data_IF_841022868623
#
_entry.id   IF_841022868623
#
_cell.length_a   1.000
_cell.length_b   1.000
_cell.length_c   1.000
_cell.angle_alpha   90.00
_cell.angle_beta   90.00
_cell.angle_gamma   90.00
#
_symmetry.space_group_name_H-M   'P 1'
#
loop_
_entity.id
_entity.type
_entity.pdbx_description
1 polymer ?
#
# COMPACT_ATOMS: atom_id res chain seq x y z
N UNK A 1 -4.56 -13.82 14.51
CA UNK A 1 -5.88 -13.39 15.47
C UNK A 1 -5.67 -11.90 16.84
N UNK A 2 -5.18 -12.95 17.54
CA UNK A 2 -5.23 -12.40 19.13
C UNK A 2 -4.29 -11.76 19.59
N UNK A 3 -3.50 -11.28 18.88
CA UNK A 3 -2.26 -10.84 19.25
C UNK A 3 -2.84 -9.11 18.48
N UNK A 4 -3.22 -9.10 17.40
CA UNK A 4 -3.80 -8.28 16.88
C UNK A 4 -4.74 -7.20 17.35
N UNK A 5 -5.51 -8.27 17.73
CA UNK A 5 -6.84 -7.94 18.87
C UNK A 5 -6.21 -7.35 19.97
N UNK A 6 -5.49 -7.95 20.54
CA UNK A 6 -4.71 -7.31 22.09
C UNK A 6 -3.88 -5.52 21.37
N UNK A 7 -3.71 -5.62 20.61
CA UNK A 7 -2.70 -4.15 20.06
C UNK A 7 -4.16 -3.50 19.60
N UNK A 8 -4.92 -4.13 18.84
CA UNK A 8 -6.16 -3.05 18.78
C UNK A 8 -6.45 -2.50 20.11
N UNK A 9 -6.89 -3.03 21.31
CA UNK A 9 -7.77 -2.75 22.39
C UNK A 9 -6.50 -1.57 23.47
N UNK A 10 -5.52 -1.29 22.80
CA UNK A 10 -4.33 -0.31 23.39
C UNK A 10 -4.89 0.73 22.41
N UNK A 11 -5.42 0.87 21.31
CA UNK A 11 -5.70 2.02 20.54
C UNK A 11 -6.45 2.92 21.20
N UNK A 12 -7.58 2.86 22.45
CA UNK A 12 -7.54 4.19 22.61
C UNK A 12 -7.04 4.70 24.10
N UNK A 13 -6.09 3.75 24.33
CA UNK A 13 -5.26 4.26 25.61
C UNK A 13 -4.34 4.98 25.10
N UNK A 14 -3.98 5.78 24.04
CA UNK A 14 -2.44 6.26 23.41
C UNK A 14 -3.20 7.47 22.91
N UNK A 15 -2.76 8.43 24.32
CA UNK A 15 -1.89 9.78 24.57
C UNK A 15 -1.19 10.45 23.40
N UNK A 16 -0.58 9.82 22.74
CA UNK A 16 1.17 10.51 22.22
C UNK A 16 0.48 10.01 20.76
N UNK A 17 0.82 10.44 19.94
CA UNK A 17 1.09 9.86 18.56
C UNK A 17 2.13 9.11 17.99
N UNK A 18 3.41 9.02 19.06
CA UNK A 18 4.40 7.73 18.71
C UNK A 18 3.97 6.63 19.42
N UNK A 19 2.78 6.58 20.22
CA UNK A 19 2.17 5.34 20.64
C UNK A 19 1.43 4.74 19.43
N UNK A 20 0.77 5.16 18.62
CA UNK A 20 -0.04 4.93 18.09
C UNK A 20 0.91 4.92 16.80
N UNK A 21 1.58 5.07 16.44
CA UNK A 21 2.92 4.63 15.21
C UNK A 21 3.71 3.35 15.95
N UNK A 22 3.62 3.11 16.97
CA UNK A 22 4.01 2.11 17.85
C UNK A 22 3.49 0.84 17.31
N UNK A 23 2.20 0.96 18.06
CA UNK A 23 0.93 0.19 17.51
C UNK A 23 0.93 -0.19 16.55
N UNK A 24 0.81 0.37 15.24
CA UNK A 24 0.79 0.48 13.80
C UNK A 24 1.88 -0.60 13.58
N UNK A 25 2.83 -0.10 14.11
CA UNK A 25 4.06 -0.60 13.32
C UNK A 25 4.14 -2.32 13.47
N UNK A 26 3.83 -2.68 15.24
CA UNK A 26 4.02 -3.59 15.40
C UNK A 26 2.14 -4.86 14.84
N UNK A 27 1.58 -3.80 14.54
CA UNK A 27 0.40 -4.41 13.67
C UNK A 27 0.89 -4.55 12.26
N UNK A 28 1.65 -4.04 11.87
CA UNK A 28 2.07 -4.06 10.60
C UNK A 28 3.64 -5.45 10.16
N UNK A 29 4.20 -5.07 10.79
CA UNK A 29 5.33 -6.26 11.30
C UNK A 29 4.39 -7.69 11.35
N UNK A 30 3.52 -7.72 12.25
CA UNK A 30 2.51 -9.21 11.96
C UNK A 30 2.13 -9.49 10.91
N UNK A 31 1.17 -8.65 10.54
CA UNK A 31 0.80 -8.80 9.04
C UNK A 31 2.05 -9.27 8.02
N UNK A 32 3.23 -8.45 7.73
CA UNK A 32 3.82 -8.73 6.96
C UNK A 32 4.64 -10.46 7.24
N UNK A 33 4.36 -10.92 8.43
CA UNK A 33 4.83 -12.03 9.21
C UNK A 33 3.58 -13.77 8.19
N UNK A 34 2.37 -12.75 7.98
CA UNK A 34 1.53 -14.06 7.54
C UNK A 34 1.59 -13.66 5.89
N UNK A 35 2.32 -13.13 4.82
CA UNK A 35 2.50 -12.89 3.77
C UNK A 35 3.18 -14.10 3.19
N UNK A 36 4.41 -14.77 4.06
CA UNK A 36 4.05 -16.26 3.49
C UNK A 36 3.82 -16.95 3.08
N UNK A 37 2.14 -17.01 3.78
CA UNK A 37 0.92 -18.26 4.31
C UNK A 37 0.30 -17.69 2.87
N UNK A 38 0.25 -16.64 2.38
CA UNK A 38 -0.70 -16.26 1.72
C UNK A 38 -0.91 -16.10 0.34
N UNK A 39 1.01 -16.50 0.20
CA UNK A 39 1.56 -15.91 -1.32
C UNK A 39 2.43 -17.84 -1.62
N UNK A 40 1.23 -18.46 -2.66
CA UNK A 40 1.66 -19.50 -3.16
C UNK A 40 2.56 -20.03 -4.30
N UNK A 41 3.91 -19.11 -3.49
CA UNK A 41 5.04 -18.96 -4.61
C UNK A 41 6.10 -19.40 -3.18
N UNK A 42 7.29 -20.14 -3.77
CA UNK A 42 8.24 -20.35 -2.67
C UNK A 42 9.19 -19.02 -2.94
N UNK A 43 8.63 -18.14 -2.57
CA UNK A 43 9.67 -16.84 -2.11
C UNK A 43 9.82 -16.48 -0.06
N UNK A 44 11.21 -16.52 -0.20
CA UNK A 44 11.39 -16.64 1.20
C UNK A 44 11.13 -14.77 1.53
N UNK A 45 10.34 -14.42 2.51
CA UNK A 45 9.91 -13.03 2.80
C UNK A 45 9.53 -13.19 4.17
N UNK A 46 10.85 -12.30 5.01
CA UNK A 46 11.05 -12.48 6.15
C UNK A 46 10.35 -11.32 7.03
N UNK A 47 11.09 -9.98 6.46
CA UNK A 47 10.72 -8.96 6.98
C UNK A 47 10.27 -7.73 5.90
N UNK A 48 9.70 -6.78 6.24
CA UNK A 48 9.95 -5.47 5.18
C UNK A 48 11.47 -4.33 4.88
N UNK A 49 12.02 -4.46 4.03
CA UNK A 49 13.41 -3.55 4.16
C UNK A 49 13.00 -2.90 2.42
N UNK A 50 13.05 -1.37 2.95
CA UNK A 50 12.37 0.05 2.43
C UNK A 50 13.90 -0.07 1.39
N UNK A 51 14.82 0.51 1.66
CA UNK A 51 16.43 0.69 0.81
C UNK A 51 17.30 -0.16 1.99
N UNK A 52 18.13 -0.59 0.33
CA UNK A 52 17.77 -1.21 -0.62
C UNK A 52 16.57 -2.25 -0.76
N UNK A 53 15.98 -2.18 -0.98
CA UNK A 53 14.61 -3.45 -1.54
C UNK A 53 15.88 -4.85 -1.61
N UNK A 54 16.06 -5.94 -0.58
CA UNK A 54 16.90 -6.73 -0.78
C UNK A 54 16.27 -8.46 -1.08
N UNK A 55 15.02 -8.09 -1.58
CA UNK A 55 14.11 -9.33 -2.28
C UNK A 55 13.18 -8.54 -3.63
N UNK A 56 12.19 -9.60 -3.80
CA UNK A 56 11.39 -9.17 -5.31
C UNK A 56 10.12 -8.69 -4.42
N UNK A 57 9.69 -9.26 -3.20
CA UNK A 57 8.42 -8.85 -2.57
C UNK A 57 8.64 -6.99 -1.95
N UNK A 58 9.50 -6.81 -1.45
CA UNK A 58 10.06 -5.72 -0.97
C UNK A 58 10.19 -4.28 -1.72
N UNK A 59 10.60 -5.35 -3.54
CA UNK A 59 10.72 -4.61 -4.63
C UNK A 59 8.86 -4.23 -4.97
N UNK A 60 8.62 -5.10 -5.22
CA UNK A 60 6.87 -4.54 -5.72
C UNK A 60 6.59 -3.79 -4.28
N UNK A 61 6.60 -4.16 -3.39
CA UNK A 61 5.38 -3.49 -2.04
C UNK A 61 6.00 -2.05 -2.29
N UNK A 62 7.26 -1.68 -2.59
CA UNK A 62 8.44 -0.40 -2.91
C UNK A 62 7.39 0.59 -4.20
N UNK A 63 7.52 -0.52 -5.01
CA UNK A 63 6.94 0.27 -6.12
C UNK A 63 5.31 0.31 -6.34
N UNK A 64 3.97 -0.52 -5.83
CA UNK A 64 3.46 -0.22 -5.52
C UNK A 64 2.73 0.43 -4.63
N UNK A 65 3.27 0.60 -3.70
CA UNK A 65 3.48 1.75 -2.74
C UNK A 65 3.80 3.13 -3.12
N UNK A 66 4.38 3.30 -4.27
CA UNK A 66 4.88 5.10 -4.58
C UNK A 66 3.84 4.97 -5.93
N UNK A 67 3.01 3.94 -6.36
CA UNK A 67 1.89 4.05 -7.29
C UNK A 67 0.81 5.43 -6.24
N UNK A 68 0.62 4.04 -5.79
CA UNK A 68 -0.86 4.30 -4.86
C UNK A 68 -0.41 5.50 -3.93
N UNK A 69 0.94 5.55 -3.59
CA UNK A 69 1.43 7.26 -3.13
C UNK A 69 0.75 8.62 -3.97
N UNK A 70 1.24 8.30 -5.23
CA UNK A 70 1.04 9.36 -6.42
C UNK A 70 -0.19 9.37 -6.86
N UNK A 71 -1.03 8.44 -7.17
CA UNK A 71 -2.34 8.56 -6.98
C UNK A 71 -3.14 8.99 -5.92
N UNK A 72 -2.78 8.69 -4.36
CA UNK A 72 -3.77 9.33 -3.71
C UNK A 72 -2.65 11.43 -3.85
N UNK A 73 -2.12 11.36 -4.15
CA UNK A 73 -1.55 13.40 -4.50
C UNK A 73 -1.97 13.46 -5.20
N UNK A 74 -2.45 12.69 -6.35
CA UNK A 74 -3.44 13.57 -7.51
C UNK A 74 -4.82 13.40 -7.14
N UNK A 75 -4.85 12.99 -6.33
CA UNK A 75 -6.40 13.13 -6.39
C UNK A 75 -6.57 14.34 -4.37
N UNK A 76 -5.84 14.37 -3.81
CA UNK A 76 -5.59 15.27 -2.77
C UNK A 76 -5.57 16.61 -3.39
N UNK A 77 -5.07 17.01 -4.78
CA UNK A 77 -4.55 18.29 -5.64
C UNK A 77 -6.03 18.09 -6.21
N UNK A 78 -7.04 17.96 -6.27
CA UNK A 78 -8.28 17.47 -6.93
C UNK A 78 -9.01 18.39 -5.74
N UNK A 79 -8.76 18.44 -4.67
CA UNK A 79 -9.57 18.85 -2.95
C UNK A 79 -8.55 20.44 -2.53
N UNK A 80 -9.58 20.49 -1.82
CA UNK A 80 -8.83 21.97 -0.93
C UNK A 80 -8.31 21.26 -0.15
N UNK A 81 -7.63 20.17 0.37
CA UNK A 81 -7.04 19.96 1.31
C UNK A 81 -5.50 20.47 1.22
N UNK A 82 -4.42 20.40 2.36
CA UNK A 82 -3.34 20.73 2.01
C UNK A 82 -2.93 19.64 2.32
N UNK A 83 -1.65 18.88 1.15
CA UNK A 83 -0.94 17.87 1.01
C UNK A 83 -0.25 17.57 2.21
N UNK A 84 0.60 18.92 2.89
CA UNK A 84 1.45 19.25 3.86
C UNK A 84 0.67 18.78 5.32
N UNK A 85 -0.29 19.13 5.43
CA UNK A 85 -0.92 19.09 7.06
C UNK A 85 -1.56 17.43 7.06
N UNK A 86 -0.96 17.02 8.33
CA UNK A 86 -1.04 15.85 8.42
C UNK A 86 -1.79 15.35 9.82
N UNK A 87 -2.21 14.18 10.26
CA UNK A 87 -2.79 13.75 11.28
C UNK A 87 -1.59 12.67 12.41
N UNK A 88 -1.30 12.23 11.65
CA UNK A 88 -0.33 10.50 12.12
C UNK A 88 1.59 11.47 11.62
N UNK A 89 1.62 11.56 10.54
CA UNK A 89 2.95 11.62 10.10
C UNK A 89 3.24 12.93 10.51
N UNK A 90 4.38 13.19 10.97
CA UNK A 90 5.35 14.31 11.30
C UNK A 90 5.14 15.30 9.80
N UNK A 91 4.94 16.63 9.42
CA UNK A 91 5.66 17.22 8.34
C UNK A 91 7.10 17.37 8.05
N UNK A 92 7.12 16.38 6.80
CA UNK A 92 9.08 16.55 6.47
C UNK A 92 8.72 17.40 5.27
N UNK A 93 10.23 17.54 5.13
CA UNK A 93 11.20 18.37 3.99
C UNK A 93 11.14 17.87 2.52
N UNK A 94 10.57 16.63 2.33
CA UNK A 94 10.21 15.92 1.38
C UNK A 94 9.29 15.13 0.83
N UNK A 95 8.63 15.27 2.11
CA UNK A 95 7.33 14.53 1.69
C UNK A 95 5.74 15.29 2.01
N UNK A 96 4.79 15.04 1.18
CA UNK A 96 3.56 14.78 1.65
C UNK A 96 2.98 14.36 2.78
N UNK A 97 2.85 14.91 3.90
CA UNK A 97 2.33 14.16 4.72
C UNK A 97 1.39 13.46 5.67
N UNK A 98 0.12 14.51 5.02
CA UNK A 98 -1.18 14.08 4.44
C UNK A 98 -1.42 13.04 3.64
N UNK A 99 -0.67 12.85 2.84
CA UNK A 99 -0.55 12.15 1.24
C UNK A 99 0.09 10.54 1.95
N UNK A 100 1.02 10.76 2.97
CA UNK A 100 1.27 9.59 3.60
C UNK A 100 0.04 9.06 4.43
N UNK A 101 -0.12 10.11 5.74
CA UNK A 101 -1.35 9.26 5.88
C UNK A 101 -3.06 8.78 4.89
N UNK A 102 -3.07 9.52 4.38
CA UNK A 102 -3.87 9.00 3.53
C UNK A 102 -3.76 7.34 2.70
N UNK A 103 -2.68 7.29 2.00
CA UNK A 103 -1.93 6.45 0.95
C UNK A 103 -1.94 4.99 2.03
N UNK A 104 -1.43 5.07 3.32
CA UNK A 104 -1.47 3.92 4.35
C UNK A 104 -2.97 3.28 4.38
N UNK A 105 -4.40 3.50 4.25
CA UNK A 105 -5.33 3.16 4.26
C UNK A 105 -5.53 2.30 2.78
N UNK A 106 -4.92 2.82 1.73
CA UNK A 106 -5.18 2.29 0.62
C UNK A 106 -3.70 0.55 0.22
N UNK A 107 -2.87 1.34 1.03
CA UNK A 107 -2.12 -0.08 0.87
C UNK A 107 -2.25 -1.30 0.67
N UNK A 108 -3.24 -1.42 2.20
CA UNK A 108 -3.46 -3.42 2.30
C UNK A 108 -4.96 -3.49 1.32
N UNK A 109 -5.72 -2.20 0.92
CA UNK A 109 -7.22 -2.67 0.50
C UNK A 109 -6.41 -2.82 -1.13
N UNK A 110 -5.88 -2.11 -1.67
CA UNK A 110 -5.54 -2.19 -2.93
C UNK A 110 -4.37 -2.24 -3.28
N UNK A 111 -3.01 -2.11 -2.47
CA UNK A 111 -1.97 -2.53 -2.96
C UNK A 111 -1.16 -4.11 -3.04
N UNK A 112 -1.51 -4.47 -1.47
CA UNK A 112 -1.04 -5.68 -1.22
C UNK A 112 -1.87 -6.92 -1.60
N UNK A 113 -3.46 -6.46 -2.07
CA UNK A 113 -4.53 -7.02 -2.83
C UNK A 113 -3.66 -7.56 -4.07
N UNK A 114 -3.72 -6.43 -4.57
CA UNK A 114 -2.66 -6.17 -6.50
C UNK A 114 -1.80 -7.48 -6.18
N UNK A 115 -0.55 -7.15 -5.36
CA UNK A 115 0.60 -8.11 -5.01
C UNK A 115 0.14 -9.38 -5.10
N UNK A 116 -0.47 -9.34 -4.22
CA UNK A 116 -1.04 -11.49 -3.59
C UNK A 116 -1.54 -11.99 -5.25
N UNK A 117 -2.81 -11.29 -5.77
CA UNK A 117 -3.25 -11.34 -7.06
C UNK A 117 -2.09 -11.49 -8.22
N UNK A 118 -0.82 -10.94 -8.65
CA UNK A 118 0.01 -11.05 -9.46
C UNK A 118 0.89 -11.90 -9.30
N UNK A 119 1.12 -12.30 -8.07
CA UNK A 119 2.61 -12.99 -7.61
C UNK A 119 0.98 -14.59 -7.62
N UNK A 120 0.12 -15.09 -6.87
CA UNK A 120 -0.89 -16.25 -6.96
C UNK A 120 -1.02 -16.52 -8.18
N UNK A 121 -1.08 -16.03 -9.42
CA UNK A 121 -1.52 -15.90 -10.76
C UNK A 121 -0.38 -16.50 -11.44
N UNK A 122 1.13 -16.61 -10.98
CA UNK A 122 2.15 -16.20 -11.33
C UNK A 122 2.71 -15.35 -12.69
N UNK A 123 1.65 -14.51 -12.58
CA UNK A 123 2.25 -13.04 -13.67
C UNK A 123 3.55 -12.12 -13.64
N UNK A 124 3.52 -12.07 -12.12
CA UNK A 124 5.20 -11.53 -11.64
C UNK A 124 5.52 -12.95 -10.90
N UNK A 125 7.31 -13.19 -11.26
CA UNK A 125 7.94 -14.37 -10.85
C UNK A 125 8.99 -13.71 -10.74
N UNK A 126 10.09 -14.43 -10.42
CA UNK A 126 11.52 -13.78 -10.61
C UNK A 126 12.62 -13.27 -11.42
N UNK A 127 11.90 -14.32 -12.72
CA UNK A 127 12.48 -13.64 -13.95
C UNK A 127 11.42 -11.86 -14.55
N UNK A 128 11.11 -11.54 -13.96
CA UNK A 128 10.38 -10.46 -13.65
C UNK A 128 11.22 -9.02 -13.29
N UNK A 129 12.06 -9.47 -12.34
CA UNK A 129 13.04 -9.30 -12.24
C UNK A 129 14.54 -8.62 -12.96
N UNK A 130 15.48 -7.83 -12.91
CA UNK A 130 16.65 -8.01 -13.22
C UNK A 130 17.58 -7.73 -11.71
N UNK A 131 18.57 -8.92 -11.32
CA UNK A 131 19.26 -8.59 -10.39
C UNK A 131 20.56 -7.75 -10.94
N UNK A 132 20.93 -6.69 -10.19
CA UNK A 132 21.97 -5.68 -10.30
C UNK A 132 22.55 -5.82 -9.14
N UNK A 133 23.79 -6.18 -8.76
CA UNK A 133 24.20 -6.36 -7.33
C UNK A 133 23.58 -7.03 -6.64
N UNK A 134 22.86 -6.27 -5.30
CA UNK A 134 22.01 -6.35 -4.52
C UNK A 134 20.64 -5.94 -4.85
N UNK A 135 20.22 -5.31 -5.85
CA UNK A 135 19.05 -5.08 -6.28
C UNK A 135 18.39 -5.66 -6.87
N UNK A 136 16.91 -6.31 -6.86
CA UNK A 136 15.55 -6.65 -7.73
C UNK A 136 14.82 -5.29 -8.32
N UNK A 137 15.11 -5.38 -9.25
CA UNK A 137 14.69 -3.87 -10.22
C UNK A 137 13.57 -4.82 -10.90
N UNK A 138 12.49 -3.85 -11.15
CA UNK A 138 11.32 -4.53 -12.15
C UNK A 138 11.63 -4.00 -13.50
N UNK A 139 11.09 -5.23 -14.43
CA UNK A 139 11.72 -5.11 -15.67
C UNK A 139 10.75 -4.16 -16.30
N UNK A 140 11.01 -3.19 -17.32
CA UNK A 140 9.76 -2.70 -17.98
C UNK A 140 8.80 -3.08 -18.33
N UNK A 141 8.49 -3.96 -18.66
CA UNK A 141 7.38 -4.98 -18.92
C UNK A 141 6.39 -5.89 -17.77
N UNK A 142 7.04 -5.78 -16.45
CA UNK A 142 6.81 -6.25 -15.21
C UNK A 142 6.08 -4.78 -14.65
N UNK A 143 6.73 -3.58 -14.70
CA UNK A 143 6.12 -2.41 -14.11
C UNK A 143 4.85 -2.08 -14.76
N UNK A 144 4.91 -2.01 -16.33
CA UNK A 144 3.34 -1.89 -17.57
C UNK A 144 2.24 -2.51 -16.93
N UNK A 145 3.02 -4.16 -16.37
CA UNK A 145 1.48 -4.99 -16.03
C UNK A 145 1.12 -4.63 -15.16
N UNK A 146 1.92 -4.52 -13.75
CA UNK A 146 1.53 -3.89 -12.51
C UNK A 146 0.35 -2.14 -12.65
N UNK A 147 1.07 -1.34 -13.41
CA UNK A 147 0.52 -0.21 -14.18
C UNK A 147 -0.62 -0.49 -14.16
N UNK A 148 -1.38 -1.34 -15.64
CA UNK A 148 -2.02 -1.64 -15.92
C UNK A 148 -3.03 -2.05 -14.89
N UNK A 149 -2.66 -3.44 -14.20
CA UNK A 149 -3.62 -3.97 -13.04
C UNK A 149 -4.06 -3.13 -12.42
N UNK A 150 -3.25 -2.46 -11.88
CA UNK A 150 -3.92 -1.38 -10.56
C UNK A 150 -4.75 -0.31 -11.23
N UNK A 151 -4.63 -0.04 -12.59
CA UNK A 151 -5.44 0.97 -13.49
C UNK A 151 -7.01 0.40 -13.49
N UNK A 152 -6.98 -1.14 -13.59
CA UNK A 152 -8.14 -1.59 -13.89
C UNK A 152 -8.79 -1.90 -11.89
N UNK A 153 -7.88 -2.22 -11.02
CA UNK A 153 -8.48 -2.71 -10.17
C UNK A 153 -9.21 -1.12 -9.40
N UNK A 154 -8.66 0.05 -9.99
CA UNK A 154 -9.05 1.14 -9.64
C UNK A 154 -10.16 1.80 -10.14
N UNK A 155 -10.90 1.20 -11.82
CA UNK A 155 -11.88 1.74 -12.31
C UNK A 155 -13.17 0.44 -12.10
N UNK A 156 -12.21 -0.55 -11.26
CA UNK A 156 -13.46 -1.61 -10.65
C UNK A 156 -14.49 -1.06 -9.72
N UNK A 157 -15.95 -1.00 -10.26
CA UNK A 157 -16.92 -0.61 -9.60
C UNK A 157 -17.41 -1.83 -8.27
N UNK A 158 -17.65 -1.27 -6.82
CA UNK A 158 -18.52 -2.14 -6.23
C UNK A 158 -19.40 -1.80 -5.82
N UNK A 159 -20.57 -2.83 -5.99
CA UNK A 159 -21.80 -2.62 -4.97
C UNK A 159 -21.74 -2.49 -3.39
N UNK A 160 -22.34 -0.64 -2.66
CA UNK A 160 -22.49 -0.55 -1.70
C UNK A 160 -23.47 -0.02 -1.31
N UNK A 161 -23.85 -0.95 -0.31
CA UNK A 161 -25.37 -1.32 -0.46
C UNK A 161 -26.23 -1.29 -1.70
N UNK A 162 -26.97 0.08 -1.69
CA UNK A 162 -27.94 0.12 -3.29
C UNK A 162 -27.24 0.78 -4.53
N UNK A 163 -25.70 1.36 -4.37
CA UNK A 163 -24.90 2.18 -5.29
C UNK A 163 -24.17 1.94 -5.50
N UNK A 164 -23.76 1.72 -6.49
CA UNK A 164 -22.37 0.93 -7.35
C UNK A 164 -21.33 2.23 -6.96
N UNK A 165 -20.33 2.18 -6.20
CA UNK A 165 -19.50 2.75 -5.97
C UNK A 165 -17.59 1.84 -6.66
N UNK A 166 -17.23 3.25 -7.24
CA UNK A 166 -16.07 2.77 -7.46
C UNK A 166 -14.60 3.47 -6.75
N UNK A 167 -13.59 2.46 -6.66
CA UNK A 167 -12.35 3.01 -5.66
C UNK A 167 -12.18 3.94 -6.58
N UNK A 168 -12.17 4.72 -7.40
CA UNK A 168 -12.11 6.11 -8.14
C UNK A 168 -12.99 6.94 -7.19
N UNK A 169 -13.76 7.11 -6.58
CA UNK A 169 -14.59 7.52 -5.54
C UNK A 169 -13.47 8.53 -4.67
N UNK A 170 -12.44 8.58 -5.04
CA UNK A 170 -11.39 9.34 -4.34
C UNK A 170 -11.66 11.11 -5.13
N UNK A 171 -12.13 10.68 -6.62
CA UNK A 171 -13.07 11.97 -7.07
C UNK A 171 -14.11 12.38 -6.67
N UNK A 172 -14.09 12.41 -5.46
CA UNK A 172 -15.72 12.49 -4.71
C UNK A 172 -16.33 13.89 -5.18
N UNK A 173 -16.33 14.80 -6.15
CA UNK A 173 -16.38 15.68 -6.16
C UNK A 173 -17.40 15.97 -7.53
N UNK A 174 -17.02 14.73 -8.30
CA UNK A 174 -18.04 15.15 -9.99
C UNK A 174 -18.98 14.78 -9.92
N UNK A 175 -19.67 13.95 -9.33
CA UNK A 175 -21.58 13.86 -8.99
C UNK A 175 -22.20 14.64 -7.61
N UNK A 176 -21.90 15.73 -7.65
CA UNK A 176 -22.72 16.70 -6.74
C UNK A 176 -22.85 17.83 -7.34
N UNK A 177 -23.38 17.83 -8.92
CA UNK A 177 -24.31 19.06 -9.45
C UNK A 177 -25.49 18.41 -9.98
#
# INVERSE_FOLDING_TARGET
MRYIEGLKKKIPNAQEIDQLMGIEGNIRKKYYEAWSVIINQEIEFEKRVMHPPDNMINSLISFVNSLIYSKTLTEIYHTQLNPTISYLHEPGSRRYSLCLDLSEIFKPLIGDRLIFSLLNKKQITENSFTRELNFHHLKKEASQLIVNELEKKLQATIMHKDLPVSYTHLRAHETLR
#
